data_IF_850023869973
#
_entry.id   IF_850023869973
#
_cell.length_a   1.000
_cell.length_b   1.000
_cell.length_c   1.000
_cell.angle_alpha   90.00
_cell.angle_beta   90.00
_cell.angle_gamma   90.00
#
_symmetry.space_group_name_H-M   'P 1'
#
loop_
_entity.id
_entity.type
_entity.pdbx_description
1 polymer ?
#
# COMPACT_ATOMS: atom_id res chain seq x y z
N UNK A 1 -16.46 11.58 -30.58
CA UNK A 1 -15.11 10.92 -31.19
C UNK A 1 -13.91 12.07 -31.05
N UNK A 2 -12.86 11.38 -30.53
CA UNK A 2 -11.46 11.78 -29.88
C UNK A 2 -10.95 12.36 -28.57
N UNK A 3 -10.86 11.59 -27.57
CA UNK A 3 -10.36 11.80 -26.86
C UNK A 3 -9.49 10.91 -25.57
N UNK A 4 -9.41 9.45 -25.89
CA UNK A 4 -8.96 8.70 -25.59
C UNK A 4 -7.74 7.76 -25.73
N UNK A 5 -6.88 9.07 -26.17
CA UNK A 5 -5.36 8.32 -26.98
C UNK A 5 -4.87 9.17 -26.37
N UNK A 6 -4.89 10.05 -25.82
CA UNK A 6 -3.42 11.10 -25.11
C UNK A 6 -3.19 10.48 -23.42
N UNK A 7 -3.97 10.32 -22.53
CA UNK A 7 -4.50 9.45 -21.94
C UNK A 7 -3.45 8.55 -21.63
N UNK A 8 -3.28 7.45 -21.95
CA UNK A 8 -2.51 6.25 -22.36
C UNK A 8 -1.09 6.67 -22.05
N UNK A 9 -0.99 7.32 -23.31
CA UNK A 9 0.66 7.80 -22.96
C UNK A 9 0.92 8.14 -21.58
N UNK A 10 0.65 9.50 -21.18
CA UNK A 10 0.77 9.95 -19.69
C UNK A 10 1.37 8.77 -18.68
N UNK A 11 0.42 8.26 -18.75
CA UNK A 11 -0.33 7.38 -17.83
C UNK A 11 1.21 6.07 -17.65
N UNK A 12 1.16 5.70 -18.62
CA UNK A 12 2.70 4.78 -19.05
C UNK A 12 3.96 5.30 -18.85
N UNK A 13 3.96 7.02 -19.66
CA UNK A 13 5.36 7.73 -18.95
C UNK A 13 5.54 7.93 -17.58
N UNK A 14 4.20 7.83 -16.84
CA UNK A 14 4.28 8.61 -15.49
C UNK A 14 4.92 6.81 -14.41
N UNK A 15 4.00 6.12 -14.85
CA UNK A 15 4.74 4.46 -14.71
C UNK A 15 6.18 4.32 -14.84
N UNK A 16 6.80 4.60 -15.90
CA UNK A 16 7.92 4.48 -16.18
C UNK A 16 9.08 5.28 -15.66
N UNK A 17 8.56 6.66 -15.56
CA UNK A 17 9.22 7.64 -14.58
C UNK A 17 9.53 6.99 -13.27
N UNK A 18 8.12 6.37 -12.52
CA UNK A 18 8.38 6.85 -11.00
C UNK A 18 8.35 5.23 -10.38
N UNK A 19 7.67 4.08 -11.00
CA UNK A 19 7.67 3.13 -10.61
C UNK A 19 6.39 2.99 -10.40
N UNK A 20 5.12 3.82 -9.81
CA UNK A 20 4.00 3.59 -9.70
C UNK A 20 3.52 2.67 -10.33
N UNK A 21 2.28 2.39 -9.57
CA UNK A 21 1.01 1.51 -10.42
C UNK A 21 0.34 2.34 -11.11
N UNK A 22 -0.28 1.81 -12.56
CA UNK A 22 -0.97 2.37 -13.82
C UNK A 22 -2.58 2.80 -12.65
N UNK A 23 -2.86 2.62 -12.09
CA UNK A 23 -3.78 3.29 -11.14
C UNK A 23 -3.68 4.73 -10.75
N UNK A 24 -2.65 4.55 -9.60
CA UNK A 24 -2.40 5.71 -9.04
C UNK A 24 -1.58 6.57 -9.84
N UNK A 25 -0.77 6.14 -11.24
CA UNK A 25 -0.65 6.82 -12.27
C UNK A 25 -1.56 8.08 -12.71
N UNK A 26 -2.67 7.16 -12.77
CA UNK A 26 -4.06 7.59 -13.27
C UNK A 26 -4.66 8.62 -12.98
N UNK A 27 -4.91 8.08 -11.26
CA UNK A 27 -5.24 9.30 -10.30
C UNK A 27 -4.44 10.30 -10.41
N UNK A 28 -3.69 10.01 -10.48
CA UNK A 28 -2.37 11.65 -9.72
C UNK A 28 -2.50 12.48 -11.25
N UNK A 29 -2.59 11.97 -12.12
CA UNK A 29 -2.66 12.51 -13.34
C UNK A 29 -4.03 13.43 -14.11
N UNK A 30 -5.19 12.57 -13.45
CA UNK A 30 -6.27 12.99 -13.33
C UNK A 30 -6.28 14.16 -12.29
N UNK A 31 -5.19 14.15 -11.09
CA UNK A 31 -5.70 15.12 -9.64
C UNK A 31 -4.90 16.42 -10.40
N UNK A 32 -3.57 16.07 -10.83
CA UNK A 32 -3.16 17.38 -11.38
C UNK A 32 -3.33 18.04 -12.82
N UNK A 33 -4.22 17.17 -13.63
CA UNK A 33 -4.71 18.48 -14.88
C UNK A 33 -3.55 17.81 -15.79
N UNK A 34 -3.11 16.17 -16.21
CA UNK A 34 -3.01 15.89 -16.88
C UNK A 34 -1.14 16.13 -16.52
N UNK A 35 -0.58 17.33 -15.67
CA UNK A 35 0.66 17.31 -15.08
C UNK A 35 1.61 16.04 -14.71
N UNK A 36 2.43 15.97 -15.27
CA UNK A 36 2.99 14.58 -15.10
C UNK A 36 4.31 15.38 -13.95
N UNK A 37 4.71 16.16 -14.17
CA UNK A 37 5.90 17.19 -13.43
C UNK A 37 4.91 17.13 -11.70
N UNK A 38 3.85 17.20 -11.71
CA UNK A 38 2.91 17.81 -10.44
C UNK A 38 2.77 16.22 -10.05
N UNK A 39 2.64 15.54 -10.41
CA UNK A 39 2.37 13.82 -10.06
C UNK A 39 3.63 13.54 -9.92
N UNK A 40 4.86 13.59 -10.36
CA UNK A 40 6.47 13.06 -9.85
C UNK A 40 6.14 13.95 -8.24
N UNK A 41 6.19 15.22 -8.26
CA UNK A 41 6.47 16.25 -6.95
C UNK A 41 5.53 15.60 -6.41
N UNK A 42 4.82 15.19 -6.25
CA UNK A 42 3.79 14.19 -5.09
C UNK A 42 4.09 12.69 -4.71
N UNK A 43 4.89 11.69 -5.73
CA UNK A 43 5.69 10.29 -5.61
C UNK A 43 6.85 10.60 -4.68
N UNK A 44 7.63 11.92 -5.18
CA UNK A 44 8.66 12.35 -4.50
C UNK A 44 8.31 12.61 -3.15
N UNK A 45 7.39 13.42 -2.79
CA UNK A 45 6.98 13.37 -1.34
C UNK A 45 6.95 12.52 -1.20
N UNK A 46 6.87 11.48 -0.98
CA UNK A 46 5.90 9.94 -0.20
C UNK A 46 7.74 9.70 0.61
N UNK A 47 7.84 9.28 2.21
CA UNK A 47 8.88 8.88 3.03
C UNK A 47 9.38 8.03 2.55
N UNK A 48 11.00 7.78 2.71
CA UNK A 48 11.77 7.29 2.53
C UNK A 48 11.97 6.46 3.67
N UNK A 49 11.14 5.04 3.70
CA UNK A 49 11.46 4.32 4.68
C UNK A 49 11.76 3.17 4.41
N UNK A 50 12.57 2.66 3.48
CA UNK A 50 13.00 1.41 2.85
C UNK A 50 14.25 1.70 3.13
N UNK A 51 14.91 0.94 3.93
CA UNK A 51 16.44 0.60 3.87
C UNK A 51 16.90 -0.70 2.94
N UNK A 52 17.88 -0.09 1.68
CA UNK A 52 18.15 -1.06 0.90
C UNK A 52 19.55 -1.07 1.33
N UNK A 53 20.07 -2.61 1.67
CA UNK A 53 21.04 -2.83 2.62
C UNK A 53 22.13 -3.72 1.34
N UNK A 54 23.14 -3.21 1.36
CA UNK A 54 23.91 -4.19 0.26
C UNK A 54 25.33 -4.28 1.05
N UNK A 55 25.61 -5.28 0.74
CA UNK A 55 26.38 -6.26 1.69
C UNK A 55 27.48 -7.06 0.92
N UNK A 56 29.01 -7.23 1.36
CA UNK A 56 29.86 -8.28 0.46
C UNK A 56 30.66 -8.64 1.96
N UNK A 57 31.00 -9.82 1.57
CA UNK A 57 31.62 -10.33 2.45
C UNK A 57 32.38 -11.98 1.97
N UNK A 58 34.15 -11.84 2.50
CA UNK A 58 34.98 -12.75 2.72
C UNK A 58 35.30 -13.63 3.90
N UNK A 59 34.93 -14.87 3.34
CA UNK A 59 35.28 -15.87 4.57
C UNK A 59 36.53 -16.29 4.60
N UNK A 60 37.42 -15.86 5.70
CA UNK A 60 39.04 -16.19 5.59
C UNK A 60 39.62 -17.48 5.73
N UNK A 61 38.60 -18.55 6.39
CA UNK A 61 39.22 -19.30 6.92
C UNK A 61 38.64 -20.78 5.87
N UNK A 62 37.21 -20.42 5.63
CA UNK A 62 36.40 -21.32 4.61
C UNK A 62 36.40 -20.73 2.89
N UNK A 63 36.64 -19.84 2.75
CA UNK A 63 37.47 -19.30 1.44
C UNK A 63 36.33 -18.86 0.82
N UNK A 64 35.07 -18.69 1.22
CA UNK A 64 33.64 -18.24 0.17
C UNK A 64 33.71 -17.14 -0.33
N UNK A 65 33.03 -16.04 -1.13
CA UNK A 65 33.12 -14.72 -1.27
C UNK A 65 31.35 -14.86 -0.92
N UNK A 66 30.77 -13.76 -0.66
CA UNK A 66 29.97 -13.37 -0.82
C UNK A 66 28.98 -12.15 -0.65
N UNK A 67 27.88 -11.96 -1.94
CA UNK A 67 27.36 -10.48 -1.88
C UNK A 67 25.48 -10.50 -1.56
N UNK A 68 25.09 -10.07 -0.08
CA UNK A 68 23.58 -10.07 -0.30
C UNK A 68 23.44 -8.42 -0.27
N UNK A 69 21.83 -8.56 -0.69
CA UNK A 69 21.17 -7.26 -0.67
C UNK A 69 19.34 -7.74 -0.37
N UNK A 70 19.43 -7.05 0.97
CA UNK A 70 18.07 -6.95 1.15
C UNK A 70 17.36 -5.71 1.16
N UNK A 71 15.86 -5.55 1.14
CA UNK A 71 15.68 -3.94 1.46
C UNK A 71 14.30 -4.52 2.62
N UNK A 72 14.42 -4.14 3.72
CA UNK A 72 13.70 -3.65 5.00
C UNK A 72 12.77 -2.93 5.16
N UNK A 73 11.60 -3.17 4.90
CA UNK A 73 10.48 -1.94 5.37
C UNK A 73 10.32 -1.79 6.83
N UNK A 74 10.81 -0.08 7.00
CA UNK A 74 10.50 0.42 8.48
C UNK A 74 8.83 -0.04 9.10
N UNK A 75 8.61 0.59 8.12
CA UNK A 75 6.48 0.32 8.63
C UNK A 75 6.06 -0.83 8.81
N UNK A 76 6.47 -1.51 7.55
CA UNK A 76 5.65 -3.05 7.72
C UNK A 76 6.47 -4.24 8.44
N UNK A 77 7.95 -3.35 9.06
CA UNK A 77 9.00 -4.14 9.87
C UNK A 77 9.06 -5.52 9.24
N UNK A 78 9.14 -5.45 7.84
CA UNK A 78 9.23 -6.65 6.66
C UNK A 78 10.78 -6.70 5.94
N UNK A 79 11.06 -7.54 5.78
CA UNK A 79 12.30 -7.79 4.43
C UNK A 79 11.37 -7.90 3.06
N UNK A 80 11.10 -7.00 1.88
CA UNK A 80 10.61 -6.89 1.18
C UNK A 80 11.13 -7.56 -0.06
N UNK A 81 12.30 -7.63 0.12
CA UNK A 81 13.66 -8.12 -1.14
C UNK A 81 14.30 -8.71 -0.55
N UNK A 82 15.16 -9.73 -0.99
CA UNK A 82 16.08 -10.20 -0.64
C UNK A 82 17.14 -10.86 -1.88
N UNK A 83 18.30 -10.55 -1.79
CA UNK A 83 18.88 -11.64 -2.64
C UNK A 83 20.64 -11.96 -2.83
N UNK A 84 21.15 -12.84 -2.35
CA UNK A 84 22.17 -13.53 -2.40
C UNK A 84 23.24 -13.94 -3.39
N UNK A 85 24.34 -13.81 -3.72
CA UNK A 85 25.06 -14.55 -3.84
C UNK A 85 26.36 -14.91 -3.45
N UNK A 86 26.77 -16.73 -3.31
CA UNK A 86 27.42 -17.30 -2.46
C UNK A 86 28.52 -18.33 -3.65
N UNK A 87 29.69 -18.19 -3.37
CA UNK A 87 30.40 -19.16 -4.41
C UNK A 87 32.29 -18.91 -3.67
N UNK A 88 32.84 -20.29 -4.79
CA UNK A 88 34.68 -19.15 -4.29
C UNK A 88 34.71 -18.28 -5.22
N UNK A 89 34.32 -17.65 -5.77
CA UNK A 89 34.57 -17.12 -7.22
C UNK A 89 35.14 -15.22 -6.35
N UNK A 90 36.67 -15.00 -6.49
CA UNK A 90 36.83 -13.58 -5.93
C UNK A 90 36.46 -12.40 -6.76
N UNK A 91 35.81 -12.65 -7.83
CA UNK A 91 34.93 -11.76 -8.51
C UNK A 91 33.60 -10.99 -7.85
N UNK A 92 33.04 -12.01 -6.83
CA UNK A 92 32.29 -11.48 -5.92
C UNK A 92 32.76 -10.18 -5.07
N UNK A 93 34.01 -10.53 -4.30
CA UNK A 93 35.06 -9.74 -3.19
C UNK A 93 35.00 -8.04 -4.11
N UNK A 94 34.84 -7.89 -5.69
CA UNK A 94 34.79 -6.83 -6.54
C UNK A 94 33.66 -6.08 -6.69
N UNK A 95 32.38 -6.79 -6.34
CA UNK A 95 31.36 -5.91 -6.34
C UNK A 95 31.27 -4.48 -5.58
N UNK A 96 31.48 -3.68 -6.13
CA UNK A 96 31.13 -1.98 -5.79
C UNK A 96 29.89 -1.34 -4.88
N UNK A 97 29.97 -1.38 -3.30
CA UNK A 97 29.25 -0.93 -3.01
C UNK A 97 27.98 0.27 -2.80
N UNK A 98 29.56 1.05 -3.89
CA UNK A 98 28.71 2.58 -3.60
C UNK A 98 27.65 2.97 -4.81
N UNK A 99 27.74 1.76 -5.98
CA UNK A 99 26.60 2.29 -6.83
C UNK A 99 25.11 1.97 -6.31
N UNK A 100 24.14 2.50 -6.98
CA UNK A 100 22.64 2.41 -6.94
C UNK A 100 22.27 1.35 -6.37
N UNK A 101 21.89 1.52 -4.83
CA UNK A 101 21.10 0.04 -5.02
C UNK A 101 20.39 -1.20 -5.95
N UNK A 102 19.89 -0.37 -7.43
CA UNK A 102 19.58 -1.52 -8.28
C UNK A 102 20.37 -1.82 -8.96
N UNK A 103 21.65 -0.93 -9.14
CA UNK A 103 22.30 -1.47 -10.27
C UNK A 103 23.37 -2.64 -9.46
N UNK A 104 23.25 -2.79 -8.02
CA UNK A 104 24.42 -3.27 -7.52
C UNK A 104 23.20 -4.63 -7.69
N UNK A 105 21.88 -4.90 -7.34
CA UNK A 105 21.26 -5.61 -7.36
C UNK A 105 20.93 -6.72 -8.52
N UNK A 106 21.23 -5.32 -9.53
CA UNK A 106 21.19 -6.07 -11.20
C UNK A 106 22.89 -6.91 -11.19
N UNK A 107 23.46 -6.29 -10.76
CA UNK A 107 24.88 -7.28 -11.34
C UNK A 107 25.07 -8.25 -9.86
N UNK A 108 24.21 -8.65 -9.11
CA UNK A 108 23.96 -9.84 -8.43
C UNK A 108 22.78 -11.45 -9.32
N UNK A 109 22.27 -10.44 -9.92
CA UNK A 109 21.38 -11.14 -10.75
C UNK A 109 21.83 -11.79 -12.14
N UNK A 110 23.06 -10.86 -12.73
CA UNK A 110 23.62 -11.27 -13.77
C UNK A 110 24.76 -12.18 -13.68
N UNK A 111 25.56 -12.05 -12.03
CA UNK A 111 26.54 -12.94 -11.59
C UNK A 111 25.88 -14.31 -11.26
N UNK A 112 24.46 -14.60 -10.49
CA UNK A 112 23.52 -15.69 -10.12
C UNK A 112 23.14 -16.91 -11.39
N UNK A 113 23.31 -15.78 -12.78
CA UNK A 113 23.04 -16.34 -13.76
C UNK A 113 24.19 -16.78 -14.84
N UNK A 114 25.22 -16.32 -14.60
CA UNK A 114 26.36 -16.55 -15.75
C UNK A 114 27.48 -17.68 -14.77
N UNK A 115 26.78 -17.46 -13.57
CA UNK A 115 28.63 -18.32 -12.39
C UNK A 115 27.71 -19.32 -11.67
N UNK A 116 28.60 -20.42 -11.60
CA UNK A 116 28.41 -21.18 -10.29
C UNK A 116 28.02 -20.66 -8.68
N UNK A 117 27.26 -21.04 -8.49
CA UNK A 117 26.70 -20.83 -6.78
C UNK A 117 26.31 -21.84 -5.91
N UNK A 118 26.67 -21.13 -4.81
CA UNK A 118 25.94 -22.08 -3.41
C UNK A 118 24.81 -21.66 -3.31
N UNK A 119 24.07 -22.73 -3.63
CA UNK A 119 22.67 -22.40 -3.38
C UNK A 119 21.65 -22.86 -2.11
N UNK A 120 22.48 -23.71 -1.42
CA UNK A 120 22.55 -23.84 -0.18
C UNK A 120 22.85 -23.22 0.80
N UNK A 121 24.40 -22.57 0.74
CA UNK A 121 24.26 -21.42 1.54
C UNK A 121 23.46 -20.30 1.57
N UNK A 122 23.23 -19.83 -0.02
CA UNK A 122 21.73 -18.96 -0.40
C UNK A 122 20.64 -19.23 0.25
N UNK A 123 20.11 -20.24 -0.16
CA UNK A 123 18.82 -20.51 0.68
C UNK A 123 18.81 -20.45 2.40
N UNK A 124 20.00 -20.91 3.10
CA UNK A 124 20.23 -20.92 4.51
C UNK A 124 20.31 -19.37 4.97
N UNK A 125 21.39 -18.36 4.18
CA UNK A 125 21.21 -17.02 4.15
C UNK A 125 19.97 -16.46 3.89
N UNK A 126 19.15 -16.74 3.05
CA UNK A 126 17.92 -15.88 2.66
C UNK A 126 16.78 -16.63 3.86
N UNK A 127 16.95 -17.50 4.27
CA UNK A 127 16.17 -17.76 5.82
C UNK A 127 16.42 -17.18 6.68
N UNK A 128 17.88 -17.16 7.21
CA UNK A 128 17.85 -16.17 8.55
C UNK A 128 17.66 -15.02 8.06
N UNK A 129 18.18 -14.01 7.35
CA UNK A 129 17.58 -12.72 6.69
C UNK A 129 15.70 -12.13 6.83
N UNK A 130 15.13 -13.76 6.29
CA UNK A 130 13.85 -13.53 6.75
C UNK A 130 12.93 -13.63 8.05
N UNK A 131 14.01 -14.31 8.99
CA UNK A 131 13.72 -14.45 10.55
C UNK A 131 13.06 -13.64 10.82
N UNK A 132 12.17 -13.91 11.59
CA UNK A 132 11.63 -13.04 12.53
C UNK A 132 12.73 -12.52 13.91
N UNK A 133 13.57 -13.32 14.48
CA UNK A 133 14.70 -12.91 15.16
C UNK A 133 15.70 -11.66 14.48
N UNK A 134 15.92 -12.04 13.18
CA UNK A 134 16.97 -10.89 12.52
C UNK A 134 15.75 -9.43 12.25
N UNK A 135 14.33 -9.66 11.81
CA UNK A 135 13.99 -8.29 11.44
C UNK A 135 13.82 -7.72 12.71
N UNK A 136 13.44 -8.15 14.04
CA UNK A 136 13.17 -7.70 15.30
C UNK A 136 14.60 -7.39 15.75
N UNK A 137 15.64 -7.67 15.43
CA UNK A 137 16.80 -6.83 15.60
C UNK A 137 16.94 -5.85 14.71
N UNK A 138 16.77 -5.46 13.73
CA UNK A 138 17.33 -4.97 12.33
C UNK A 138 16.29 -3.71 12.73
N UNK A 139 14.72 -3.80 12.88
CA UNK A 139 14.06 -2.78 13.40
C UNK A 139 14.29 -1.95 14.66
N UNK A 140 15.15 -2.23 15.66
CA UNK A 140 15.54 -1.47 16.59
C UNK A 140 17.34 -0.36 15.71
N UNK A 141 17.62 -0.92 15.15
CA UNK A 141 18.62 -0.15 14.28
C UNK A 141 18.53 0.85 13.10
N UNK A 142 17.67 0.11 12.54
CA UNK A 142 16.70 1.03 10.97
C UNK A 142 15.99 1.45 11.45
N UNK A 143 16.23 2.76 11.45
CA UNK A 143 15.12 3.96 11.69
C UNK A 143 15.39 4.75 11.26
N UNK A 144 14.31 5.59 10.36
CA UNK A 144 14.49 6.50 9.63
C UNK A 144 14.62 7.88 10.03
N UNK A 145 13.80 8.20 11.34
CA UNK A 145 13.96 9.27 11.96
C UNK A 145 15.98 9.83 13.01
N UNK A 146 16.52 8.28 12.55
CA UNK A 146 18.25 7.69 13.53
C UNK A 146 18.72 7.71 12.48
N UNK A 147 20.31 8.27 13.10
CA UNK A 147 21.25 7.47 12.55
C UNK A 147 21.20 5.93 12.56
N UNK A 148 21.95 5.52 11.92
CA UNK A 148 22.28 3.58 11.85
C UNK A 148 23.30 3.57 12.28
N UNK A 149 22.75 2.94 13.56
CA UNK A 149 24.39 2.23 14.11
C UNK A 149 25.18 0.90 13.55
N UNK A 150 25.69 1.55 12.29
CA UNK A 150 26.47 1.01 11.84
C UNK A 150 27.27 -0.28 12.46
N UNK A 151 27.83 -0.21 13.85
CA UNK A 151 28.83 -1.00 14.10
C UNK A 151 27.53 -1.93 14.96
N UNK A 152 25.84 -2.10 15.45
CA UNK A 152 25.37 -2.84 15.71
C UNK A 152 24.89 -3.75 14.67
N UNK A 153 25.09 -2.82 13.29
CA UNK A 153 24.19 -3.32 12.02
C UNK A 153 25.14 -4.59 11.68
N UNK A 154 26.64 -4.67 11.60
CA UNK A 154 27.60 -5.22 11.45
C UNK A 154 27.46 -6.27 12.30
N UNK A 155 27.42 -6.49 13.55
CA UNK A 155 27.56 -7.20 14.67
C UNK A 155 26.49 -8.23 14.08
N UNK A 156 25.37 -7.76 13.67
CA UNK A 156 24.28 -8.67 13.58
C UNK A 156 24.76 -9.28 12.23
N UNK A 157 25.12 -9.35 11.24
CA UNK A 157 24.85 -9.27 9.97
C UNK A 157 26.16 -10.57 10.42
N UNK A 158 27.32 -10.03 11.12
CA UNK A 158 28.53 -11.11 11.12
C UNK A 158 27.98 -12.46 12.18
N UNK A 159 27.14 -12.29 13.19
CA UNK A 159 26.64 -13.25 13.66
C UNK A 159 25.82 -14.19 12.65
N UNK A 160 24.86 -13.67 11.90
CA UNK A 160 24.32 -14.37 10.79
C UNK A 160 25.22 -15.28 9.72
N UNK A 161 25.98 -14.48 9.40
CA UNK A 161 27.22 -15.01 8.46
C UNK A 161 27.91 -16.03 9.34
N UNK A 162 28.47 -15.88 10.74
CA UNK A 162 29.35 -16.88 11.52
C UNK A 162 27.84 -18.43 11.58
N UNK A 163 26.67 -18.21 11.81
CA UNK A 163 25.67 -19.24 11.87
C UNK A 163 25.91 -20.05 10.78
N UNK A 164 25.76 -19.90 9.42
CA UNK A 164 26.42 -20.33 8.21
C UNK A 164 27.55 -20.96 7.56
N UNK A 165 28.55 -20.36 7.69
CA UNK A 165 30.35 -20.45 7.13
C UNK A 165 31.05 -21.13 8.68
N UNK A 166 30.18 -20.87 9.83
CA UNK A 166 31.17 -21.31 10.93
C UNK A 166 32.91 -20.50 10.85
N UNK A 167 33.10 -19.54 10.44
CA UNK A 167 34.37 -18.95 10.01
C UNK A 167 34.02 -17.80 11.36
N UNK A 168 35.27 -17.59 11.82
CA UNK A 168 35.29 -16.83 12.99
C UNK A 168 35.86 -15.41 12.27
N UNK A 169 36.36 -15.52 11.22
CA UNK A 169 37.57 -14.53 10.41
C UNK A 169 36.75 -14.03 9.40
N UNK A 170 35.51 -13.50 9.24
CA UNK A 170 34.65 -12.79 8.19
C UNK A 170 35.18 -11.26 8.06
N UNK A 171 35.43 -10.71 6.94
CA UNK A 171 35.47 -9.58 6.81
C UNK A 171 34.34 -9.56 5.67
N UNK A 172 33.84 -8.09 6.61
CA UNK A 172 32.09 -7.68 6.37
C UNK A 172 32.32 -6.23 5.44
N UNK A 173 32.07 -5.76 4.42
CA UNK A 173 31.75 -4.42 4.20
C UNK A 173 29.97 -4.12 3.80
N UNK A 174 29.18 -3.36 4.16
CA UNK A 174 28.21 -2.84 3.76
C UNK A 174 27.81 -1.36 3.56
N UNK A 175 27.14 -0.95 2.37
CA UNK A 175 26.10 0.29 2.69
C UNK A 175 24.93 0.39 2.66
N UNK A 176 24.35 1.34 2.65
CA UNK A 176 22.68 1.49 3.24
C UNK A 176 22.07 2.20 2.54
N UNK A 177 21.04 2.20 1.66
CA UNK A 177 20.63 2.92 1.03
C UNK A 177 19.32 3.60 1.31
N UNK A 178 18.42 4.59 1.34
CA UNK A 178 17.36 4.92 1.27
C UNK A 178 15.84 5.08 0.32
N UNK A 179 15.31 4.39 0.37
CA UNK A 179 14.04 4.77 -0.77
C UNK A 179 12.71 4.31 0.10
N UNK A 180 12.15 4.40 -1.71
CA UNK A 180 10.41 4.46 -0.63
C UNK A 180 9.71 3.24 -1.91
N UNK A 181 8.57 2.88 -1.24
CA UNK A 181 7.74 2.04 -2.00
C UNK A 181 7.71 1.91 -3.54
N UNK A 182 7.66 2.95 -4.49
CA UNK A 182 7.76 3.12 -5.16
C UNK A 182 8.80 3.14 -6.18
N UNK A 183 9.42 3.13 -5.82
CA UNK A 183 11.39 2.69 -6.43
C UNK A 183 11.26 1.53 -6.18
N UNK A 184 11.12 0.99 -5.09
CA UNK A 184 11.30 -0.73 -4.73
C UNK A 184 10.62 -1.22 -5.89
N UNK A 185 8.94 -0.99 -6.12
CA UNK A 185 8.47 -1.42 -7.64
C UNK A 185 8.76 -1.32 -8.75
N UNK A 186 9.63 -0.17 -9.26
CA UNK A 186 10.18 0.19 -10.59
C UNK A 186 11.00 -1.09 -10.81
N UNK A 187 12.22 -1.51 -10.28
CA UNK A 187 13.11 -2.41 -10.66
C UNK A 187 12.00 -3.69 -11.01
N UNK A 188 10.66 -3.97 -10.41
CA UNK A 188 10.10 -5.31 -11.43
C UNK A 188 9.59 -5.04 -12.55
N UNK A 189 9.23 -3.78 -12.83
CA UNK A 189 9.21 -3.55 -14.21
C UNK A 189 9.95 -3.68 -15.04
N UNK A 190 11.44 -3.11 -14.96
CA UNK A 190 12.47 -3.03 -16.05
C UNK A 190 12.81 -4.83 -15.88
N UNK A 191 12.06 -5.66 -15.11
CA UNK A 191 12.57 -6.94 -15.33
C UNK A 191 11.72 -7.72 -16.03
N UNK A 192 10.53 -7.06 -16.61
CA UNK A 192 9.47 -8.06 -17.62
C UNK A 192 10.50 -7.18 -18.81
N UNK A 193 11.70 -6.62 -19.21
CA UNK A 193 12.15 -6.88 -20.56
C UNK A 193 12.79 -7.36 -20.61
N UNK A 194 13.24 -8.66 -19.76
CA UNK A 194 14.20 -9.74 -20.04
C UNK A 194 13.46 -10.50 -19.89
N UNK A 195 12.30 -11.29 -19.55
CA UNK A 195 11.28 -12.92 -19.97
C UNK A 195 11.81 -12.68 -22.11
N UNK A 196 13.12 -13.06 -21.91
CA UNK A 196 13.04 -13.74 -23.22
C UNK A 196 13.77 -14.61 -23.22
N UNK A 197 13.10 -16.08 -23.34
CA UNK A 197 13.47 -17.56 -23.93
C UNK A 197 13.77 -18.06 -22.75
N UNK A 198 12.51 -18.57 -21.87
CA UNK A 198 12.64 -20.36 -21.58
C UNK A 198 11.04 -20.80 -22.09
N UNK A 199 10.77 -20.77 -23.59
CA UNK A 199 10.37 -21.91 -24.10
C UNK A 199 11.38 -22.94 -24.38
N UNK A 200 11.35 -24.56 -24.30
CA UNK A 200 11.75 -25.45 -24.46
C UNK A 200 12.39 -26.88 -23.37
N UNK A 201 11.62 -27.23 -22.87
CA UNK A 201 11.65 -28.69 -22.85
C UNK A 201 10.44 -29.62 -21.94
N UNK A 202 9.31 -30.51 -22.66
CA UNK A 202 8.66 -31.33 -21.86
C UNK A 202 7.18 -31.16 -21.95
N UNK A 203 6.45 -31.19 -22.57
CA UNK A 203 5.68 -31.97 -23.38
C UNK A 203 3.68 -31.91 -22.16
N UNK A 204 3.11 -31.86 -23.11
CA UNK A 204 1.39 -31.91 -23.23
C UNK A 204 0.97 -32.33 -21.91
N UNK A 205 -0.26 -31.33 -21.91
CA UNK A 205 -1.24 -31.54 -20.95
C UNK A 205 -2.04 -30.63 -20.62
N UNK A 206 -3.53 -30.28 -21.45
CA UNK A 206 -3.95 -29.44 -20.86
C UNK A 206 -4.06 -27.83 -20.70
N UNK A 207 -4.72 -27.42 -22.19
CA UNK A 207 -5.13 -25.89 -21.95
C UNK A 207 -6.91 -26.15 -21.01
N UNK A 208 -6.87 -25.79 -19.77
CA UNK A 208 -7.53 -24.34 -19.33
C UNK A 208 -7.00 -23.90 -18.05
N UNK A 209 -6.36 -23.13 -18.39
CA UNK A 209 -5.79 -22.01 -16.82
C UNK A 209 -5.52 -20.87 -17.26
N UNK A 210 -5.64 -20.26 -18.68
CA UNK A 210 -4.89 -19.00 -18.77
C UNK A 210 -5.56 -17.55 -18.55
N UNK A 211 -6.38 -17.34 -17.79
CA UNK A 211 -6.81 -16.76 -17.28
C UNK A 211 -6.69 -16.28 -15.51
N UNK A 212 -6.10 -17.12 -14.67
CA UNK A 212 -5.94 -16.69 -13.28
C UNK A 212 -4.61 -15.91 -13.26
N UNK A 213 -3.21 -16.16 -13.99
CA UNK A 213 -2.29 -15.29 -13.47
C UNK A 213 -2.08 -14.12 -14.09
N UNK A 214 -2.83 -13.33 -14.53
CA UNK A 214 -2.41 -11.72 -14.27
C UNK A 214 -3.23 -10.87 -13.35
N UNK A 215 -3.74 -11.54 -12.89
CA UNK A 215 -4.07 -10.61 -11.18
C UNK A 215 -3.08 -10.69 -9.70
N UNK A 216 -1.66 -11.10 -10.23
CA UNK A 216 -1.04 -11.82 -9.41
C UNK A 216 0.32 -10.14 -8.96
N UNK A 217 -0.52 -9.36 -9.79
CA UNK A 217 1.10 -8.08 -9.49
C UNK A 217 0.03 -6.49 -9.05
N UNK A 218 -1.40 -6.83 -8.28
CA UNK A 218 -1.13 -5.41 -7.72
C UNK A 218 -1.33 -5.99 -6.22
N UNK A 219 -0.50 -4.35 -5.57
CA UNK A 219 -0.33 -4.33 -4.81
C UNK A 219 -1.50 -4.02 -3.89
N UNK A 220 -2.22 -4.99 -3.11
CA UNK A 220 -3.35 -4.75 -2.48
C UNK A 220 -3.15 -4.04 -1.13
N UNK A 221 -3.66 -2.91 -1.38
CA UNK A 221 -3.99 -2.52 -0.22
C UNK A 221 -5.26 -2.54 0.93
N UNK A 222 -5.10 -3.06 1.79
CA UNK A 222 -6.36 -3.90 3.03
C UNK A 222 -6.66 -2.75 3.36
N UNK A 223 -7.98 -1.70 3.73
CA UNK A 223 -8.37 -1.44 5.08
C UNK A 223 -9.54 -1.53 6.27
N UNK A 224 -9.26 -1.44 7.16
CA UNK A 224 -10.18 -1.63 8.21
C UNK A 224 -11.25 -0.70 7.91
N UNK A 225 -12.50 -1.42 7.77
CA UNK A 225 -13.73 -0.43 7.43
C UNK A 225 -15.06 -0.81 8.30
N UNK A 226 -15.98 0.17 8.46
CA UNK A 226 -17.45 -0.20 8.96
C UNK A 226 -18.37 0.12 8.11
N UNK A 227 -19.12 -0.96 7.96
CA UNK A 227 -20.48 -0.87 7.48
C UNK A 227 -21.32 -0.09 7.97
N UNK A 228 -22.49 0.73 7.68
CA UNK A 228 -23.29 1.86 7.85
C UNK A 228 -24.55 0.72 7.96
N UNK A 229 -25.25 0.78 8.81
CA UNK A 229 -26.56 0.10 9.19
C UNK A 229 -27.25 0.56 9.22
N UNK A 230 -28.44 -0.41 8.58
CA UNK A 230 -29.68 -0.12 8.43
C UNK A 230 -30.86 -1.50 9.11
N UNK A 231 -30.88 -1.01 10.25
CA UNK A 231 -31.68 -2.64 11.11
C UNK A 231 -33.66 -2.26 9.69
N UNK A 232 -33.82 -1.10 9.55
CA UNK A 232 -35.47 -1.18 8.90
C UNK A 232 -35.82 -1.52 7.36
N UNK A 233 -34.26 -0.82 6.61
CA UNK A 233 -34.52 -0.79 5.25
C UNK A 233 -33.46 -1.24 4.53
N UNK A 234 -32.20 -1.57 5.31
CA UNK A 234 -30.94 -2.36 4.67
C UNK A 234 -30.87 -3.60 4.48
N UNK A 235 -30.48 -4.34 3.49
CA UNK A 235 -30.09 -5.31 2.76
C UNK A 235 -29.40 -6.57 3.70
N UNK A 236 -29.72 -7.71 4.27
CA UNK A 236 -28.80 -8.67 5.25
C UNK A 236 -27.62 -9.12 4.69
N UNK A 237 -26.61 -8.75 5.42
CA UNK A 237 -25.25 -8.98 4.70
C UNK A 237 -25.08 -10.72 3.84
N UNK A 238 -25.55 -11.74 4.55
CA UNK A 238 -25.94 -13.07 3.62
C UNK A 238 -26.80 -13.26 2.33
N UNK A 239 -27.53 -11.97 2.25
CA UNK A 239 -27.97 -11.93 1.37
C UNK A 239 -27.29 -10.71 0.02
N UNK A 240 -26.53 -10.24 0.08
CA UNK A 240 -25.49 -9.86 -0.72
C UNK A 240 -24.75 -10.34 -1.52
N UNK A 241 -24.53 -9.98 -2.83
CA UNK A 241 -23.48 -10.45 -3.69
C UNK A 241 -22.80 -9.75 -4.17
N UNK A 242 -21.66 -10.28 -5.31
CA UNK A 242 -20.72 -9.48 -5.72
C UNK A 242 -21.29 -8.38 -6.49
N UNK A 243 -20.34 -7.65 -6.40
CA UNK A 243 -20.97 -6.02 -7.73
C UNK A 243 -21.80 -5.27 -6.15
N UNK A 244 -22.32 -5.64 -5.37
CA UNK A 244 -23.64 -4.83 -4.70
C UNK A 244 -23.04 -3.90 -3.85
N UNK A 245 -23.06 -2.54 -4.02
CA UNK A 245 -22.37 -1.82 -3.42
C UNK A 245 -23.46 -1.11 -2.24
N UNK A 246 -22.52 -0.79 -1.17
CA UNK A 246 -22.36 -0.21 0.12
C UNK A 246 -21.85 0.46 0.96
N UNK A 247 -22.65 1.31 1.86
CA UNK A 247 -21.72 2.58 2.56
C UNK A 247 -20.88 1.90 2.92
N UNK A 248 -19.81 1.66 3.76
CA UNK A 248 -18.36 2.12 4.47
C UNK A 248 -18.13 2.99 4.85
N UNK A 249 -17.45 2.83 5.86
CA UNK A 249 -16.98 4.13 6.82
C UNK A 249 -15.31 3.52 7.08
N UNK A 250 -13.85 4.09 6.33
CA UNK A 250 -12.82 3.70 6.68
C UNK A 250 -12.45 4.15 8.43
N UNK A 251 -12.26 3.11 9.03
CA UNK A 251 -11.90 3.50 10.55
C UNK A 251 -10.35 2.94 10.72
N UNK A 252 -9.63 2.58 9.95
CA UNK A 252 -8.18 2.28 9.81
C UNK A 252 -7.53 3.75 10.32
N UNK A 253 -6.44 3.78 11.22
CA UNK A 253 -5.71 4.61 11.98
C UNK A 253 -4.57 5.01 11.32
N UNK A 254 -4.18 4.03 10.29
CA UNK A 254 -2.64 4.33 9.28
C UNK A 254 -3.02 5.77 8.36
N UNK A 255 -1.79 6.22 8.77
CA UNK A 255 -1.45 7.41 7.81
C UNK A 255 -2.39 7.05 6.18
N UNK A 256 -1.96 6.15 5.53
CA UNK A 256 -2.39 5.83 4.46
C UNK A 256 -4.23 5.68 3.83
N UNK A 257 -4.67 5.37 5.55
CA UNK A 257 -5.87 4.99 5.46
C UNK A 257 -6.81 6.53 5.37
N UNK A 258 -5.97 7.55 6.43
CA UNK A 258 -6.68 9.11 6.21
C UNK A 258 -6.03 9.76 4.80
N UNK A 259 -5.31 9.31 3.90
CA UNK A 259 -4.78 10.03 2.79
C UNK A 259 -5.90 8.94 1.82
N UNK A 260 -5.99 8.00 2.02
CA UNK A 260 -7.04 7.37 1.08
C UNK A 260 -8.33 7.94 1.46
N UNK A 261 -8.57 7.73 2.71
CA UNK A 261 -10.13 8.36 3.07
C UNK A 261 -10.30 9.71 2.44
N UNK A 262 -9.67 10.65 2.72
CA UNK A 262 -9.32 11.89 1.97
C UNK A 262 -9.70 12.05 0.10
N UNK A 263 -9.20 11.09 -0.16
CA UNK A 263 -9.19 11.19 -1.41
C UNK A 263 -9.91 10.24 -2.02
N UNK A 264 -10.57 9.06 -1.44
CA UNK A 264 -12.16 8.20 -1.94
C UNK A 264 -13.11 9.52 -1.54
N UNK A 265 -13.23 10.75 -0.74
CA UNK A 265 -14.21 11.35 -0.35
C UNK A 265 -14.97 10.67 1.01
N UNK A 266 -14.33 10.08 1.82
CA UNK A 266 -14.65 9.38 3.03
C UNK A 266 -14.33 10.32 3.87
N UNK A 267 -13.65 11.78 3.58
CA UNK A 267 -13.34 12.58 4.89
C UNK A 267 -13.73 14.13 4.20
N UNK A 268 -14.64 14.64 5.30
CA UNK A 268 -14.91 16.30 5.24
C UNK A 268 -14.28 16.44 6.30
N UNK A 269 -13.64 18.25 6.34
CA UNK A 269 -13.36 18.82 7.44
C UNK A 269 -12.58 18.00 8.99
N UNK A 270 -11.89 16.96 8.24
CA UNK A 270 -11.21 16.05 9.31
C UNK A 270 -11.86 14.97 9.77
N UNK A 271 -13.32 15.01 9.61
CA UNK A 271 -14.28 13.92 10.09
C UNK A 271 -14.17 12.76 8.40
N UNK A 272 -14.25 11.83 9.35
CA UNK A 272 -14.26 10.48 8.25
C UNK A 272 -15.87 9.99 7.68
N UNK A 273 -16.45 10.16 6.35
CA UNK A 273 -17.81 9.93 6.42
C UNK A 273 -17.89 8.16 5.50
N UNK A 274 -18.97 8.23 6.08
CA UNK A 274 -19.41 6.87 4.78
C UNK A 274 -19.16 6.97 3.04
N UNK A 275 -18.89 6.13 2.80
CA UNK A 275 -18.79 6.34 1.43
C UNK A 275 -19.00 4.70 0.68
N UNK A 276 -19.42 4.58 -0.90
CA UNK A 276 -20.01 3.24 -1.03
C UNK A 276 -18.34 2.69 -1.88
N UNK A 277 -18.76 1.14 -1.43
CA UNK A 277 -17.96 0.61 -2.23
C UNK A 277 -18.70 -1.09 -2.36
N UNK A 278 -18.28 -1.71 -3.64
CA UNK A 278 -18.52 -2.69 -4.25
C UNK A 278 -17.88 -3.59 -3.21
N UNK A 279 -18.96 -5.01 -2.66
CA UNK A 279 -19.18 -6.44 -2.44
C UNK A 279 -17.87 -6.92 -3.49
N UNK A 280 -16.67 -7.90 -3.51
CA UNK A 280 -15.91 -8.73 -3.55
C UNK A 280 -16.03 -10.19 -3.03
N UNK A 281 -16.30 -9.86 -1.90
CA UNK A 281 -16.81 -11.80 -1.35
C UNK A 281 -17.57 -11.74 0.05
N UNK A 282 -17.98 -12.47 0.03
CA UNK A 282 -19.20 -12.67 1.91
C UNK A 282 -18.61 -14.28 1.98
N UNK A 283 -18.15 -14.34 3.34
CA UNK A 283 -17.36 -15.25 3.63
C UNK A 283 -18.19 -15.95 5.44
N UNK A 284 -18.86 -16.65 5.39
CA UNK A 284 -19.67 -17.37 6.62
C UNK A 284 -18.31 -17.48 7.70
N UNK A 285 -18.71 -17.06 8.58
CA UNK A 285 -17.36 -17.50 9.80
C UNK A 285 -18.13 -18.14 11.04
N UNK A 286 -17.40 -18.84 12.09
CA UNK A 286 -18.13 -19.13 13.24
C UNK A 286 -18.75 -18.32 13.94
N UNK A 287 -19.93 -18.91 14.39
CA UNK A 287 -20.56 -17.68 15.13
C UNK A 287 -21.88 -16.77 14.84
N UNK A 288 -22.31 -17.42 13.87
CA UNK A 288 -22.88 -16.35 12.50
C UNK A 288 -22.91 -15.34 12.55
N UNK A 289 -21.49 -15.21 12.28
CA UNK A 289 -21.05 -14.12 11.48
C UNK A 289 -20.59 -13.93 10.57
N UNK A 290 -20.19 -13.25 9.51
CA UNK A 290 -19.55 -13.05 8.05
C UNK A 290 -18.56 -12.36 8.07
N UNK A 291 -17.27 -12.75 6.98
CA UNK A 291 -16.01 -11.78 7.09
C UNK A 291 -16.83 -10.86 5.46
N UNK A 292 -16.62 -9.83 5.40
CA UNK A 292 -17.00 -9.02 3.99
C UNK A 292 -15.65 -8.46 3.58
N UNK A 293 -15.38 -8.44 2.03
CA UNK A 293 -14.62 -7.78 1.72
C UNK A 293 -15.30 -6.81 0.37
N UNK A 294 -14.85 -5.75 0.55
CA UNK A 294 -15.12 -4.62 -0.29
C UNK A 294 -14.19 -4.13 -1.45
N UNK A 295 -14.65 -3.57 -2.22
CA UNK A 295 -13.42 -2.63 -3.15
C UNK A 295 -14.03 -1.21 -3.47
N UNK A 296 -13.43 -0.38 -3.70
CA UNK A 296 -13.16 0.87 -3.31
C UNK A 296 -12.67 1.21 -5.00
N UNK A 297 -11.84 0.78 -5.30
CA UNK A 297 -10.86 0.88 -6.55
C UNK A 297 -9.82 -0.56 -6.63
N UNK A 298 -9.54 -0.56 -7.82
CA UNK A 298 -8.54 -1.18 -8.12
C UNK A 298 -7.48 -1.56 -6.81
N UNK A 299 -7.01 -2.40 -6.63
CA UNK A 299 -5.76 -2.23 -5.45
C UNK A 299 -6.26 -2.10 -4.19
N UNK A 300 -7.16 -1.65 -4.30
CA UNK A 300 -7.97 -0.47 -2.66
C UNK A 300 -9.50 -1.67 -1.91
N UNK A 301 -8.88 -2.40 -1.11
CA UNK A 301 -9.99 -3.37 -0.62
C UNK A 301 -10.36 -3.00 0.64
N UNK A 302 -11.56 -3.14 1.26
CA UNK A 302 -11.70 -2.73 2.93
C UNK A 302 -12.27 -4.14 3.61
N UNK A 303 -11.87 -4.17 4.55
CA UNK A 303 -12.76 -5.93 4.75
C UNK A 303 -13.22 -5.24 6.57
N UNK A 304 -14.27 -6.04 6.95
CA UNK A 304 -14.80 -5.79 8.38
C UNK A 304 -15.62 -7.34 8.44
N UNK A 305 -15.61 -7.48 10.38
CA UNK A 305 -16.82 -8.97 10.12
C UNK A 305 -18.07 -8.21 10.79
N UNK A 306 -18.74 -8.59 11.16
CA UNK A 306 -20.40 -8.60 11.24
C UNK A 306 -21.30 -9.47 11.58
N UNK A 307 -22.41 -9.85 11.76
CA UNK A 307 -23.46 -10.86 12.07
C UNK A 307 -23.94 -10.92 10.92
N UNK A 308 -24.24 -12.12 10.75
CA UNK A 308 -24.65 -12.77 9.00
C UNK A 308 -25.90 -11.74 8.81
N UNK A 309 -27.02 -11.78 9.78
CA UNK A 309 -28.35 -10.63 10.16
C UNK A 309 -28.60 -9.31 10.02
N UNK A 310 -27.17 -8.85 9.91
CA UNK A 310 -27.29 -7.45 10.00
C UNK A 310 -27.21 -7.30 8.73
N UNK A 311 -28.58 -5.88 8.66
CA UNK A 311 -28.89 -4.74 7.55
C UNK A 311 -27.77 -4.16 7.33
N UNK A 312 -27.57 -3.69 6.25
CA UNK A 312 -26.74 -2.52 5.47
C UNK A 312 -27.23 -1.65 4.56
N UNK A 313 -26.73 -0.58 4.81
CA UNK A 313 -27.09 0.64 3.62
C UNK A 313 -26.27 -0.20 2.20
N UNK A 314 -27.69 -0.04 0.87
CA UNK A 314 -27.20 -0.57 -0.44
C UNK A 314 -27.50 1.00 -1.30
N UNK A 315 -26.63 0.80 -2.51
CA UNK A 315 -27.11 1.91 -3.17
C UNK A 315 -28.39 2.00 -3.55
N UNK A 316 -28.74 0.79 -4.07
CA UNK A 316 -30.06 0.61 -4.37
C UNK A 316 -31.05 1.16 -3.53
N UNK A 317 -31.26 1.15 -2.34
CA UNK A 317 -32.11 1.42 -1.09
C UNK A 317 -31.81 3.27 -1.12
N UNK A 318 -30.66 3.85 -1.03
CA UNK A 318 -30.93 5.12 -1.15
C UNK A 318 -31.17 5.72 -2.32
N UNK A 319 -31.47 4.90 -3.59
CA UNK A 319 -31.69 5.57 -4.91
C UNK A 319 -33.38 5.40 -5.03
N UNK A 320 -33.96 4.98 -4.04
CA UNK A 320 -35.45 5.11 -3.92
C UNK A 320 -35.67 6.40 -2.86
N UNK A 321 -34.99 7.14 -2.67
CA UNK A 321 -35.13 8.88 -2.27
C UNK A 321 -35.96 9.63 -3.16
N UNK A 322 -36.68 9.84 -3.55
CA UNK A 322 -37.40 11.13 -4.55
C UNK A 322 -37.43 12.02 -3.51
N UNK A 323 -36.25 12.94 -3.66
CA UNK A 323 -36.33 14.32 -3.51
C UNK A 323 -37.31 14.88 -2.11
N UNK A 324 -37.13 14.20 -0.51
CA UNK A 324 -37.60 14.97 0.26
C UNK A 324 -36.53 14.98 1.02
N UNK A 325 -35.49 16.04 1.35
CA UNK A 325 -35.45 16.86 2.41
C UNK A 325 -34.13 18.09 1.34
N UNK A 326 -34.47 19.34 1.24
CA UNK A 326 -33.73 20.44 1.26
C UNK A 326 -34.57 21.36 1.31
N UNK A 327 -35.18 21.62 2.49
CA UNK A 327 -35.20 22.63 3.02
C UNK A 327 -35.70 22.45 5.02
N UNK A 328 -34.29 22.33 5.72
CA UNK A 328 -34.59 22.20 7.28
C UNK A 328 -32.84 22.67 7.29
N UNK A 329 -32.59 24.33 7.21
CA UNK A 329 -31.81 25.08 8.01
C UNK A 329 -31.99 27.11 7.59
N UNK A 330 -32.99 26.91 7.82
CA UNK A 330 -34.07 28.04 8.53
C UNK A 330 -34.47 27.74 9.86
N UNK A 331 -33.61 27.97 11.09
CA UNK A 331 -34.19 27.89 12.14
C UNK A 331 -35.82 28.47 12.50
N UNK A 332 -36.84 27.55 12.49
CA UNK A 332 -38.14 27.93 13.19
C UNK A 332 -38.45 28.94 14.05
N UNK A 333 -38.18 30.66 13.36
CA UNK A 333 -38.21 30.90 14.52
C UNK A 333 -40.20 30.90 14.54
N UNK A 334 -40.66 30.64 15.76
CA UNK A 334 -42.45 30.57 15.52
C UNK A 334 -42.69 32.04 15.13
N UNK A 335 -44.15 31.47 14.39
CA UNK A 335 -44.62 32.96 13.64
C UNK A 335 -45.20 33.87 15.15
N UNK A 336 -45.48 32.72 16.16
CA UNK A 336 -45.61 33.57 17.44
C UNK A 336 -44.64 34.38 18.12
N UNK A 337 -43.44 34.58 17.68
CA UNK A 337 -41.75 35.25 18.13
C UNK A 337 -42.00 36.64 17.79
N UNK A 338 -42.07 36.32 16.26
CA UNK A 338 -42.28 37.46 15.15
C UNK A 338 -43.42 38.21 15.46
N UNK A 339 -44.92 37.84 16.00
CA UNK A 339 -45.74 38.42 15.82
C UNK A 339 -45.81 39.36 17.71
N UNK A 340 -45.14 38.41 18.07
CA UNK A 340 -45.18 39.03 19.35
C UNK A 340 -43.75 40.27 19.96
N UNK A 341 -42.87 39.89 18.86
CA UNK A 341 -41.73 41.10 18.68
C UNK A 341 -42.52 42.25 18.45
N UNK A 342 -43.09 42.22 17.00
CA UNK A 342 -43.73 43.56 16.57
C UNK A 342 -45.26 44.45 17.37
N UNK A 343 -45.48 43.45 17.88
CA UNK A 343 -46.54 43.77 19.06
C UNK A 343 -45.78 44.45 20.11
N UNK A 344 -44.90 44.02 20.54
CA UNK A 344 -44.09 44.69 22.04
C UNK A 344 -43.27 46.21 20.96
N UNK A 345 -43.11 46.66 20.23
CA UNK A 345 -42.57 47.51 19.48
C UNK A 345 -43.25 48.74 19.45
N UNK A 346 -44.73 48.23 18.46
CA UNK A 346 -45.96 48.45 18.76
C UNK A 346 -46.28 49.83 19.97
N UNK A 347 -46.68 48.74 21.16
CA UNK A 347 -47.08 49.21 22.50
C UNK A 347 -45.89 50.23 22.46
N UNK A 348 -44.58 49.76 22.57
CA UNK A 348 -43.72 51.09 23.22
C UNK A 348 -43.96 51.92 22.03
N UNK A 349 -44.24 52.51 20.72
CA UNK A 349 -44.07 53.27 20.00
C UNK A 349 -45.92 54.07 20.58
N UNK A 350 -46.70 53.58 20.66
CA UNK A 350 -47.49 54.31 21.38
C UNK A 350 -47.66 55.02 22.73
N UNK A 351 -46.89 54.34 23.99
CA UNK A 351 -46.55 54.76 24.69
C UNK A 351 -45.84 56.38 24.57
N UNK A 352 -44.38 55.87 23.94
CA UNK A 352 -43.47 57.01 23.40
C UNK A 352 -44.39 58.32 22.79
N UNK A 353 -45.54 58.05 21.82
CA UNK A 353 -46.24 59.19 21.60
C UNK A 353 -47.04 59.77 22.55
N UNK A 354 -47.80 59.12 23.73
CA UNK A 354 -48.74 59.43 24.70
C UNK A 354 -48.00 60.25 25.71
N UNK A 355 -46.57 60.34 25.92
CA UNK A 355 -45.53 60.74 26.82
C UNK A 355 -44.85 61.84 26.35
N UNK A 356 -45.23 61.97 25.28
CA UNK A 356 -44.77 63.45 24.31
C UNK A 356 -46.02 64.54 23.90
#
# INVERSE_FOLDING_TARGET
MSDTGGNHNLVDRLVNETGCDRVLASMLLKFTGDDIDGAKRIIEAVPKDIFAVKAKFITQITGYYGALFFCYDEKEKKIKRTMAVIGDGKEIGKFELSLDWREFEQQLYQYAREKKVDAAKIEQLKKLINSREFVEKLSVILKRNRPVNRESLNNILLDELYNIFADTNIALKFEIDMTDVFALNKSLNDSNLFIGDEKKLGEEGDELNSKKESRKNQSLIVLKVDPVLSPVRGIPIKDLEFGDEIQVRITDERDIADYLATLLGGKVDSIRIPIYAKIVDVKELEGDNAGVIVQFGPGIMGMFKIPSDAKVVTRAVAEEEPERITEKNKKDISPFIIIGGIFVVIVLFILLIALT
#
